data_IF_757489704614
#
_entry.id   IF_757489704614
#
_cell.length_a   1.000
_cell.length_b   1.000
_cell.length_c   1.000
_cell.angle_alpha   90.00
_cell.angle_beta   90.00
_cell.angle_gamma   90.00
#
_symmetry.space_group_name_H-M   'P 1'
#
loop_
_entity.id
_entity.type
_entity.pdbx_description
1 polymer ?
#
# COMPACT_ATOMS: atom_id res chain seq x y z
N UNK A 1 8.33 6.84 11.94
CA UNK A 1 7.13 7.48 11.25
C UNK A 1 6.41 5.92 10.42
N UNK A 2 5.15 5.64 10.92
CA UNK A 2 4.42 4.69 10.78
C UNK A 2 4.02 5.09 9.21
N UNK A 3 4.56 4.05 9.02
CA UNK A 3 3.75 4.14 7.09
C UNK A 3 2.53 3.27 7.00
N UNK A 4 2.08 2.20 7.72
CA UNK A 4 0.76 1.70 8.01
C UNK A 4 0.25 2.35 8.91
N UNK A 5 -1.53 2.80 8.46
CA UNK A 5 -2.20 3.04 9.20
C UNK A 5 -3.62 2.66 8.83
N UNK A 6 -4.66 2.15 9.82
CA UNK A 6 -5.92 1.72 9.76
C UNK A 6 -6.66 3.23 9.62
N UNK A 7 -7.56 2.94 8.87
CA UNK A 7 -8.54 4.06 8.41
C UNK A 7 -9.95 3.33 8.46
N UNK A 8 -11.42 4.26 8.81
CA UNK A 8 -12.59 3.89 8.61
C UNK A 8 -12.84 2.69 9.55
N UNK A 9 -12.82 2.66 10.81
CA UNK A 9 -13.09 2.32 11.74
C UNK A 9 -12.32 1.18 11.91
N UNK A 10 -11.08 0.58 11.42
CA UNK A 10 -10.31 -0.04 11.54
C UNK A 10 -10.46 -1.13 10.16
N UNK A 11 -10.98 -0.35 9.31
CA UNK A 11 -11.62 -1.73 8.25
C UNK A 11 -10.64 -1.48 7.04
N UNK A 12 -9.75 -0.46 7.23
CA UNK A 12 -9.00 -0.43 5.49
C UNK A 12 -7.56 -0.12 6.72
N UNK A 13 -6.79 -0.90 5.68
CA UNK A 13 -5.36 -0.83 5.83
C UNK A 13 -4.25 0.16 4.63
N UNK A 14 -3.97 1.15 4.76
CA UNK A 14 -3.10 1.80 3.77
C UNK A 14 -1.47 1.89 4.28
N UNK A 15 -0.58 1.61 3.14
CA UNK A 15 0.80 1.98 3.12
C UNK A 15 1.02 2.99 1.87
N UNK A 16 2.47 3.21 2.60
CA UNK A 16 2.86 4.17 1.49
C UNK A 16 4.36 3.73 1.32
N UNK A 17 5.09 4.53 0.41
CA UNK A 17 6.40 5.04 0.38
C UNK A 17 6.97 6.12 -0.14
N UNK A 18 7.85 6.38 -0.04
CA UNK A 18 8.46 8.03 -0.55
C UNK A 18 8.18 9.64 0.98
N UNK A 19 7.78 10.35 0.42
CA UNK A 19 8.15 11.96 1.51
C UNK A 19 7.20 11.05 2.13
N UNK A 20 7.15 11.49 3.50
CA UNK A 20 6.30 11.03 5.04
C UNK A 20 5.08 12.71 4.57
N UNK A 21 5.45 13.65 4.65
CA UNK A 21 4.69 15.10 4.55
C UNK A 21 3.67 15.16 2.74
N UNK A 22 4.20 13.94 1.78
CA UNK A 22 3.08 13.89 0.72
C UNK A 22 2.24 12.70 1.18
N UNK A 23 2.93 11.87 1.95
CA UNK A 23 1.90 10.74 2.39
C UNK A 23 0.61 11.04 3.22
N UNK A 24 0.95 12.22 4.38
CA UNK A 24 -0.02 12.48 5.05
C UNK A 24 -0.73 13.13 4.23
N UNK A 25 -0.43 13.83 3.32
CA UNK A 25 -1.51 14.32 2.48
C UNK A 25 -2.37 13.80 1.80
N UNK A 26 -2.03 12.92 1.32
CA UNK A 26 -2.61 11.61 0.57
C UNK A 26 -3.67 10.92 1.64
N UNK A 27 -3.04 10.22 2.74
CA UNK A 27 -4.29 9.63 3.72
C UNK A 27 -5.06 10.59 4.09
N UNK A 28 -4.91 11.90 4.23
CA UNK A 28 -5.88 13.10 4.73
C UNK A 28 -7.39 12.91 3.40
N UNK A 29 -6.78 13.09 2.27
CA UNK A 29 -7.43 12.95 1.17
C UNK A 29 -8.39 11.83 1.17
N UNK A 30 -7.58 11.03 1.35
CA UNK A 30 -8.00 9.46 1.31
C UNK A 30 -9.14 9.12 2.14
N UNK A 31 -8.69 9.62 3.55
CA UNK A 31 -9.93 8.90 4.75
C UNK A 31 -11.56 9.94 4.33
N UNK A 32 -10.65 11.51 3.81
CA UNK A 32 -12.37 12.11 3.26
C UNK A 32 -13.00 11.47 2.31
N UNK A 33 -12.29 11.26 1.05
CA UNK A 33 -12.97 9.90 0.32
C UNK A 33 -14.14 8.90 0.80
N UNK A 34 -13.16 8.08 1.72
CA UNK A 34 -13.74 7.34 2.60
C UNK A 34 -15.36 7.45 3.45
N UNK A 35 -15.07 8.41 3.54
CA UNK A 35 -15.98 8.95 4.56
C UNK A 35 -17.41 9.28 3.32
N UNK A 36 -16.79 10.34 2.32
CA UNK A 36 -17.55 10.48 1.15
C UNK A 36 -18.65 9.26 1.02
N UNK A 37 -17.90 8.19 0.37
CA UNK A 37 -18.66 6.92 -0.33
C UNK A 37 -18.70 5.92 0.85
N UNK A 38 -18.65 5.93 1.67
CA UNK A 38 -19.19 5.18 3.05
C UNK A 38 -18.30 4.05 3.14
N UNK A 39 -17.17 3.82 3.09
CA UNK A 39 -16.09 2.81 3.18
C UNK A 39 -15.92 2.23 1.95
N UNK A 40 -16.68 2.59 0.87
CA UNK A 40 -16.33 1.93 -0.36
C UNK A 40 -14.86 2.00 -0.56
N UNK A 41 -13.92 1.10 -0.73
CA UNK A 41 -12.63 1.27 -1.19
C UNK A 41 -12.04 1.24 -2.62
N UNK A 42 -12.95 0.90 -3.51
CA UNK A 42 -12.79 0.81 -4.94
C UNK A 42 -13.14 2.54 -5.72
N UNK A 43 -14.17 2.84 -5.04
CA UNK A 43 -15.02 4.42 -5.14
C UNK A 43 -14.03 5.52 -5.02
N UNK A 44 -13.99 5.06 -3.29
CA UNK A 44 -12.34 5.88 -2.60
C UNK A 44 -10.98 5.98 -3.53
N UNK A 45 -10.78 4.93 -3.99
CA UNK A 45 -9.22 4.65 -4.87
C UNK A 45 -9.60 5.34 -5.97
N UNK A 46 -10.62 5.20 -6.66
CA UNK A 46 -10.83 5.52 -8.09
C UNK A 46 -11.04 7.29 -8.35
N UNK A 47 -11.79 7.60 -7.37
CA UNK A 47 -11.50 9.34 -7.10
C UNK A 47 -10.42 10.08 -6.46
N UNK A 48 -9.83 9.41 -5.89
CA UNK A 48 -8.33 9.67 -5.50
C UNK A 48 -7.01 9.97 -6.50
N UNK A 49 -7.42 8.58 -7.20
CA UNK A 49 -6.61 8.50 -8.52
C UNK A 49 -6.88 9.65 -9.10
N UNK A 50 -8.04 9.67 -9.21
CA UNK A 50 -8.73 11.46 -10.60
C UNK A 50 -7.90 12.15 -9.90
N UNK A 51 -8.07 12.56 -8.74
CA UNK A 51 -8.08 13.74 -8.21
C UNK A 51 -6.19 14.04 -8.24
N UNK A 52 -5.80 13.18 -8.26
CA UNK A 52 -4.34 12.98 -7.70
C UNK A 52 -3.37 13.30 -9.60
N UNK A 53 -4.24 13.05 -10.40
CA UNK A 53 -3.94 13.26 -12.15
C UNK A 53 -4.14 14.67 -11.98
N UNK A 54 -5.44 15.27 -11.86
CA UNK A 54 -5.73 16.40 -12.15
C UNK A 54 -5.55 17.63 -11.25
N UNK A 55 -5.46 17.47 -10.01
CA UNK A 55 -5.49 18.27 -8.56
C UNK A 55 -3.36 18.91 -9.44
N UNK A 56 -3.58 20.27 -9.49
CA UNK A 56 -2.00 20.73 -9.11
C UNK A 56 -1.30 20.75 -7.86
N UNK A 57 -2.27 20.90 -7.05
CA UNK A 57 -1.39 20.61 -5.47
C UNK A 57 -1.38 19.51 -5.14
N UNK A 58 -1.91 17.86 -6.06
CA UNK A 58 -1.19 16.87 -5.89
C UNK A 58 -0.25 16.44 -6.55
N UNK A 59 -0.08 17.30 -8.07
CA UNK A 59 0.56 16.34 -9.36
C UNK A 59 2.36 16.64 -8.62
N UNK A 60 2.76 17.55 -7.55
CA UNK A 60 4.04 16.90 -6.85
C UNK A 60 4.44 16.18 -6.42
N UNK A 61 3.49 15.94 -5.46
CA UNK A 61 3.84 14.48 -4.50
C UNK A 61 4.57 13.22 -5.10
N UNK A 62 5.40 12.86 -4.34
CA UNK A 62 6.46 12.01 -4.65
C UNK A 62 6.19 10.46 -3.79
N UNK A 63 5.20 10.38 -3.97
CA UNK A 63 4.66 9.12 -2.85
C UNK A 63 3.42 8.31 -3.90
N UNK A 64 4.01 6.54 -3.20
CA UNK A 64 2.81 5.63 -3.64
C UNK A 64 2.37 4.95 -2.51
N UNK A 65 0.85 4.49 -2.73
CA UNK A 65 0.13 4.37 -1.73
C UNK A 65 -0.64 3.33 -2.23
N UNK A 66 -0.71 2.09 -1.02
CA UNK A 66 -1.23 0.79 -1.24
C UNK A 66 -2.37 0.64 0.16
N UNK A 67 -3.66 0.80 -0.66
CA UNK A 67 -4.94 0.66 0.22
C UNK A 67 -5.51 -0.54 -0.26
N UNK A 68 -5.97 -1.32 0.92
CA UNK A 68 -6.59 -2.65 1.15
C UNK A 68 -7.97 -2.36 1.92
N UNK A 69 -9.25 -3.53 2.11
CA UNK A 69 -9.96 -3.89 2.93
C UNK A 69 -10.05 -5.71 3.00
N UNK A 70 -10.67 -6.56 3.16
CA UNK A 70 -10.74 -7.92 3.65
C UNK A 70 -11.03 -8.45 1.99
N UNK A 71 -11.55 -7.33 1.10
CA UNK A 71 -11.86 -8.44 -0.05
C UNK A 71 -10.95 -7.41 -1.41
N UNK A 72 -10.61 -6.41 -1.14
CA UNK A 72 -9.30 -6.04 -2.46
C UNK A 72 -8.46 -5.02 -1.88
N UNK A 73 -7.64 -5.16 -2.63
CA UNK A 73 -6.05 -4.44 -2.59
C UNK A 73 -5.65 -3.22 -3.62
N UNK A 74 -5.58 -2.32 -3.49
CA UNK A 74 -5.20 -1.37 -5.02
C UNK A 74 -3.67 -0.49 -4.80
N UNK A 75 -3.00 -0.55 -5.84
CA UNK A 75 -2.24 0.51 -5.85
C UNK A 75 -2.11 2.06 -6.56
N UNK A 76 -2.17 2.84 -5.81
CA UNK A 76 -2.20 4.23 -6.18
C UNK A 76 -0.55 4.72 -6.31
N UNK A 77 -0.60 5.40 -7.73
CA UNK A 77 0.84 5.56 -8.03
C UNK A 77 0.44 7.65 -7.74
N UNK A 78 1.53 8.09 -7.68
CA UNK A 78 1.40 9.54 -8.54
C UNK A 78 1.31 10.25 -8.92
N UNK A 79 1.31 9.37 -10.23
CA UNK A 79 0.99 9.73 -11.71
C UNK A 79 -0.71 9.84 -11.71
N UNK A 80 -1.64 9.17 -11.07
CA UNK A 80 -3.10 8.62 -10.97
C UNK A 80 -3.05 7.44 -11.35
N UNK A 81 -2.20 6.35 -11.50
CA UNK A 81 -2.14 5.06 -12.15
C UNK A 81 -3.42 4.40 -10.83
N UNK A 82 -3.87 3.46 -11.17
CA UNK A 82 -4.74 2.28 -10.21
C UNK A 82 -4.58 1.14 -10.62
N UNK A 83 -3.71 0.58 -9.72
CA UNK A 83 -3.87 -1.01 -9.92
C UNK A 83 -4.08 -2.10 -8.80
N UNK A 84 -5.06 -3.10 -9.98
CA UNK A 84 -5.42 -3.65 -8.83
C UNK A 84 -3.98 -5.07 -8.94
N UNK A 85 -3.48 -5.84 -8.21
CA UNK A 85 -3.02 -6.96 -8.50
C UNK A 85 -3.57 -8.58 -8.43
N UNK A 86 -3.00 -8.81 -9.63
CA UNK A 86 -4.52 -10.39 -10.34
C UNK A 86 -3.94 -11.21 -9.06
N UNK A 87 -3.03 -11.68 -7.90
CA UNK A 87 -2.42 -12.64 -7.08
C UNK A 87 -2.85 -12.08 -5.95
N UNK A 88 -3.40 -10.85 -5.44
CA UNK A 88 -3.03 -9.91 -4.45
C UNK A 88 -2.22 -9.56 -3.47
N UNK A 89 -1.01 -9.29 -4.24
CA UNK A 89 0.27 -9.15 -3.89
C UNK A 89 0.69 -7.62 -4.05
N UNK A 90 0.95 -6.82 -3.46
CA UNK A 90 1.70 -5.59 -4.17
C UNK A 90 3.15 -5.49 -2.84
N UNK A 91 3.32 -4.70 -3.93
CA UNK A 91 4.87 -4.11 -3.00
C UNK A 91 5.00 -3.00 -3.44
N UNK A 92 5.59 -2.19 -2.29
CA UNK A 92 6.25 -0.40 -2.65
C UNK A 92 7.64 -0.25 -2.43
N UNK A 93 8.35 0.80 -2.72
CA UNK A 93 9.20 0.90 -1.83
C UNK A 93 11.00 0.53 -2.58
N UNK A 94 12.33 0.99 -2.22
CA UNK A 94 13.17 0.06 -2.41
C UNK A 94 13.48 -1.02 -2.38
N UNK A 95 13.07 -1.78 -1.76
CA UNK A 95 12.71 -3.18 -1.37
C UNK A 95 11.79 -4.08 -1.93
N UNK A 96 11.02 -3.37 -2.88
CA UNK A 96 9.57 -3.96 -3.16
C UNK A 96 9.39 -5.30 -4.08
N UNK A 97 10.89 -5.00 -5.15
CA UNK A 97 10.72 -5.98 -5.99
C UNK A 97 11.09 -7.39 -5.42
N UNK A 98 12.48 -7.20 -4.48
CA UNK A 98 12.56 -8.72 -3.44
C UNK A 98 11.51 -9.68 -2.66
N UNK A 99 11.01 -8.46 -1.89
CA UNK A 99 9.86 -8.97 -1.20
C UNK A 99 8.72 -9.24 -2.22
N UNK A 100 8.37 -9.02 -3.71
CA UNK A 100 7.20 -9.11 -4.20
C UNK A 100 8.01 -11.15 -5.03
N UNK A 101 8.81 -10.52 -5.27
CA UNK A 101 9.11 -12.39 -5.59
C UNK A 101 9.06 -13.35 -5.02
N UNK A 102 10.16 -12.76 -3.95
CA UNK A 102 9.49 -13.94 -2.51
C UNK A 102 8.27 -13.94 -2.14
N UNK A 103 7.42 -13.05 -2.30
CA UNK A 103 5.69 -13.17 -1.60
C UNK A 103 5.28 -14.39 -2.74
N UNK A 104 5.55 -14.08 -3.77
CA UNK A 104 5.07 -14.66 -5.02
C UNK A 104 5.40 -16.63 -4.76
N UNK A 105 6.72 -16.58 -4.76
CA UNK A 105 7.25 -17.91 -4.52
C UNK A 105 6.81 -18.55 -3.46
N UNK A 106 6.32 -18.15 -2.26
CA UNK A 106 5.84 -18.51 -0.85
C UNK A 106 4.45 -18.78 -1.34
N UNK A 107 3.85 -17.82 -1.98
CA UNK A 107 2.37 -17.88 -2.46
C UNK A 107 1.98 -19.35 -3.06
N UNK A 108 2.79 -19.62 -3.80
CA UNK A 108 2.66 -20.79 -4.98
C UNK A 108 3.45 -21.65 -4.29
N UNK A 109 4.29 -22.10 -3.65
CA UNK A 109 4.86 -23.50 -3.22
C UNK A 109 5.11 -23.75 -1.86
N UNK A 110 4.43 -22.84 -0.75
CA UNK A 110 4.62 -22.94 0.57
C UNK A 110 3.09 -23.51 1.11
N UNK A 111 3.27 -23.52 2.11
CA UNK A 111 1.80 -23.43 2.73
C UNK A 111 1.66 -22.60 4.15
N UNK A 112 1.48 -21.12 4.00
CA UNK A 112 1.62 -20.27 4.66
C UNK A 112 0.56 -19.22 4.67
N UNK A 113 0.08 -18.37 5.82
CA UNK A 113 -0.58 -17.63 5.62
C UNK A 113 -0.60 -16.39 5.37
N UNK A 114 -1.45 -15.53 4.86
CA UNK A 114 -0.75 -14.21 4.37
C UNK A 114 0.44 -13.27 5.27
N UNK A 115 0.04 -13.38 6.44
CA UNK A 115 0.81 -12.65 7.66
C UNK A 115 2.37 -13.25 7.43
N UNK A 116 2.62 -14.61 7.21
CA UNK A 116 3.62 -15.37 7.16
C UNK A 116 3.77 -14.96 5.99
N UNK A 117 3.18 -14.84 5.25
CA UNK A 117 4.25 -14.47 3.73
C UNK A 117 4.79 -13.16 3.61
N UNK A 118 3.88 -12.40 4.67
CA UNK A 118 4.57 -10.88 4.36
C UNK A 118 5.67 -10.97 5.46
N UNK A 119 5.60 -11.51 6.23
CA UNK A 119 6.88 -11.65 7.41
C UNK A 119 8.17 -11.60 6.53
N UNK A 120 8.10 -13.09 6.26
CA UNK A 120 9.60 -13.81 5.10
C UNK A 120 9.38 -13.15 4.36
N UNK A 121 8.72 -12.52 3.40
CA UNK A 121 9.16 -11.84 2.09
C UNK A 121 9.67 -10.48 2.76
N UNK A 122 9.10 -9.92 3.89
CA UNK A 122 10.12 -8.46 4.11
C UNK A 122 11.50 -8.76 5.00
N UNK A 123 11.85 -9.92 5.64
CA UNK A 123 12.72 -10.34 6.14
C UNK A 123 14.30 -10.26 4.72
N UNK A 124 13.49 -11.18 3.78
CA UNK A 124 14.49 -11.81 2.62
C UNK A 124 14.51 -10.46 1.83
N UNK A 125 13.65 -9.48 1.75
CA UNK A 125 13.86 -8.17 1.34
C UNK A 125 14.74 -7.76 1.65
N UNK A 126 15.02 -7.25 3.40
CA UNK A 126 15.97 -6.69 4.40
C UNK A 126 17.13 -7.07 4.15
N UNK A 127 17.36 -8.57 3.57
CA UNK A 127 18.81 -9.09 3.76
C UNK A 127 19.11 -8.35 2.47
N UNK A 128 18.33 -8.43 1.89
CA UNK A 128 18.76 -8.05 -0.33
C UNK A 128 19.35 -7.15 0.02
N UNK A 129 18.28 -6.17 0.28
CA UNK A 129 18.15 -4.23 -0.42
C UNK A 129 18.98 -3.36 1.09
N UNK A 130 20.09 -3.10 0.40
CA UNK A 130 20.95 -1.75 1.59
C UNK A 130 20.15 -1.03 1.91
N UNK A 131 18.38 -0.56 1.15
CA UNK A 131 17.65 0.47 1.69
C UNK A 131 16.92 0.05 2.24
N UNK A 132 16.75 -1.07 3.02
CA UNK A 132 16.06 -1.44 3.62
C UNK A 132 16.08 -2.31 4.88
N UNK A 133 15.85 -1.85 6.24
CA UNK A 133 15.96 -2.18 7.67
C UNK A 133 15.02 -3.52 7.23
N UNK A 134 15.56 -4.56 8.87
CA UNK A 134 15.03 -5.45 9.47
C UNK A 134 13.88 -5.21 10.55
N UNK A 135 13.57 -3.61 10.51
CA UNK A 135 12.86 -3.58 11.66
C UNK A 135 11.43 -3.68 10.74
N UNK A 136 10.29 -4.65 11.29
CA UNK A 136 8.65 -5.06 10.63
C UNK A 136 7.88 -4.84 11.10
N UNK A 137 7.01 -4.02 10.46
CA UNK A 137 5.28 -4.24 11.58
C UNK A 137 4.46 -4.54 10.34
N UNK A 138 3.32 -5.66 11.20
CA UNK A 138 2.72 -6.20 10.18
C UNK A 138 1.48 -6.28 10.85
N UNK A 139 0.21 -5.45 10.00
CA UNK A 139 -0.78 -5.81 10.32
C UNK A 139 -2.05 -6.10 10.05
N UNK A 140 -2.68 -6.90 10.19
CA UNK A 140 -4.25 -7.50 9.69
C UNK A 140 -5.43 -7.26 9.83
N UNK A 141 -6.52 -7.24 8.83
CA UNK A 141 -7.33 -6.96 8.89
C UNK A 141 -8.50 -8.36 9.75
#
# INVERSE_FOLDING_TARGET
ARKIRRLYNEKILAGFAGSSADSFALFSRFEAKLEQFHGNLSRAAVELAKEWRTDRALRHLEAVMIVADDKTTFLIAGNGDLIEPDDGIVTIGSGGAYALAAARALLKYANLSAREIAEESMHIAGKICIFTNESITIEEL
#
